data_IF_722975680982
#
_entry.id   IF_722975680982
#
_cell.length_a   1.000
_cell.length_b   1.000
_cell.length_c   1.000
_cell.angle_alpha   90.00
_cell.angle_beta   90.00
_cell.angle_gamma   90.00
#
_symmetry.space_group_name_H-M   'P 1'
#
loop_
_entity.id
_entity.type
_entity.pdbx_description
1 polymer ?
#
# COMPACT_ATOMS: atom_id res chain seq x y z
N UNK A 1 61.63 -22.71 -8.21
CA UNK A 1 60.60 -22.18 -9.35
C UNK A 1 59.86 -23.28 -9.24
N UNK A 2 58.26 -22.86 -8.35
CA UNK A 2 57.32 -23.33 -7.74
C UNK A 2 56.51 -23.14 -8.42
N UNK A 3 55.57 -23.90 -9.13
CA UNK A 3 54.54 -24.15 -10.17
C UNK A 3 53.35 -24.20 -9.29
N UNK A 4 52.45 -23.09 -8.88
CA UNK A 4 50.69 -23.47 -8.11
C UNK A 4 50.18 -24.49 -8.37
N UNK A 5 50.05 -25.35 -8.13
CA UNK A 5 48.94 -26.33 -8.99
C UNK A 5 47.45 -25.47 -8.76
N UNK A 6 46.49 -26.01 -10.03
CA UNK A 6 45.20 -24.87 -9.78
C UNK A 6 44.55 -25.74 -8.91
N UNK A 7 44.14 -24.27 -8.30
CA UNK A 7 43.13 -24.53 -6.99
C UNK A 7 41.43 -25.42 -7.67
N UNK A 8 41.23 -26.52 -6.47
CA UNK A 8 40.13 -26.70 -7.11
C UNK A 8 39.07 -25.68 -7.05
N UNK A 9 38.98 -25.82 -8.82
CA UNK A 9 37.11 -24.77 -8.98
C UNK A 9 36.56 -25.05 -7.97
N UNK A 10 35.94 -24.62 -7.03
CA UNK A 10 35.08 -24.19 -6.07
C UNK A 10 33.73 -24.17 -6.67
N UNK A 11 32.86 -26.18 -6.86
CA UNK A 11 32.09 -26.07 -7.49
C UNK A 11 30.74 -24.79 -6.72
N UNK A 12 30.06 -24.09 -7.14
CA UNK A 12 29.20 -22.90 -6.68
C UNK A 12 27.85 -23.43 -5.48
N UNK A 13 27.81 -23.32 -4.32
CA UNK A 13 27.00 -23.61 -3.88
C UNK A 13 25.77 -23.20 -4.03
N UNK A 14 24.71 -23.93 -4.31
CA UNK A 14 23.67 -23.54 -4.99
C UNK A 14 22.93 -22.23 -3.47
N UNK A 15 22.38 -21.54 -4.39
CA UNK A 15 21.87 -20.44 -2.93
C UNK A 15 20.90 -20.59 -2.35
N UNK A 16 20.72 -20.12 -1.33
CA UNK A 16 19.38 -20.90 -0.35
C UNK A 16 18.36 -20.40 -1.03
N UNK A 17 17.35 -21.01 -1.24
CA UNK A 17 15.92 -20.26 -1.76
C UNK A 17 15.57 -19.43 -0.81
N UNK A 18 15.19 -18.18 -1.26
CA UNK A 18 14.47 -17.11 -1.07
C UNK A 18 13.11 -16.95 -1.28
N UNK A 19 12.18 -17.37 -0.46
CA UNK A 19 10.89 -17.45 -0.62
C UNK A 19 10.11 -15.75 0.11
N UNK A 20 9.56 -15.09 -0.77
CA UNK A 20 9.17 -13.95 -0.22
C UNK A 20 7.44 -14.07 0.34
N UNK A 21 7.75 -13.34 1.82
CA UNK A 21 6.64 -13.80 2.05
C UNK A 21 5.61 -12.67 1.30
N UNK A 22 3.99 -13.45 1.33
CA UNK A 22 3.02 -13.11 0.56
C UNK A 22 2.79 -11.47 1.31
N UNK A 23 2.47 -10.90 0.11
CA UNK A 23 1.79 -9.00 0.79
C UNK A 23 0.55 -9.71 1.58
N UNK A 24 0.18 -8.94 2.95
CA UNK A 24 -0.97 -9.08 4.09
C UNK A 24 -2.08 -8.32 3.05
N UNK A 25 -2.85 -9.51 3.02
CA UNK A 25 -4.40 -9.16 2.30
C UNK A 25 -4.78 -7.80 3.20
N UNK A 26 -5.49 -6.96 1.98
CA UNK A 26 -5.61 -5.47 2.19
C UNK A 26 -4.86 -4.29 2.03
N UNK A 27 -3.37 -4.89 1.64
CA UNK A 27 -2.46 -3.90 1.91
C UNK A 27 -2.34 -2.92 0.27
N UNK A 28 -2.58 -3.57 -0.17
CA UNK A 28 -3.23 -2.89 -1.74
C UNK A 28 -3.99 -2.18 -1.61
N UNK A 29 -5.15 -1.88 -0.80
CA UNK A 29 -6.72 -1.54 -0.66
C UNK A 29 -5.99 0.08 -0.03
N UNK A 30 -5.10 -0.34 1.03
CA UNK A 30 -4.65 0.85 2.13
C UNK A 30 -3.80 1.94 0.98
N UNK A 31 -2.99 1.82 -0.10
CA UNK A 31 -2.25 2.31 -0.43
C UNK A 31 -2.64 2.80 -1.41
N UNK A 32 -3.56 1.81 -2.05
CA UNK A 32 -4.52 3.22 -3.51
C UNK A 32 -5.23 4.16 -2.80
N UNK A 33 -5.97 3.39 -1.71
CA UNK A 33 -6.92 4.03 -1.20
C UNK A 33 -6.65 5.51 -0.62
N UNK A 34 -5.77 5.32 -0.04
CA UNK A 34 -4.68 6.67 0.90
C UNK A 34 -4.22 7.57 -0.23
N UNK A 35 -3.17 6.97 -1.28
CA UNK A 35 -2.81 7.91 -2.64
C UNK A 35 -3.94 8.74 -3.30
N UNK A 36 -5.11 7.98 -3.59
CA UNK A 36 -6.24 8.50 -4.00
C UNK A 36 -7.08 9.85 -3.33
N UNK A 37 -7.07 9.55 -1.95
CA UNK A 37 -7.89 10.13 -1.37
C UNK A 37 -6.85 11.64 -0.76
N UNK A 38 -5.79 11.46 -0.66
CA UNK A 38 -4.79 12.61 -0.59
C UNK A 38 -4.82 13.14 -1.96
N UNK A 39 -4.49 12.50 -2.79
CA UNK A 39 -4.32 13.27 -4.46
C UNK A 39 -6.06 14.05 -5.18
N UNK A 40 -7.02 13.12 -4.75
CA UNK A 40 -8.04 13.82 -4.99
C UNK A 40 -8.59 14.99 -5.24
N UNK A 41 -8.33 15.63 -3.81
CA UNK A 41 -9.02 16.81 -3.87
C UNK A 41 -8.21 18.08 -4.54
N UNK A 42 -6.44 17.29 -4.62
CA UNK A 42 -5.68 18.94 -5.29
C UNK A 42 -5.95 18.30 -7.06
N UNK A 43 -6.53 17.27 -7.54
CA UNK A 43 -6.73 17.44 -8.82
C UNK A 43 -8.35 17.63 -9.35
N UNK A 44 -8.95 18.03 -8.19
CA UNK A 44 -10.28 18.51 -8.46
C UNK A 44 -10.14 20.25 -8.18
N UNK A 45 -9.16 20.70 -7.60
CA UNK A 45 -8.98 22.27 -7.07
C UNK A 45 -8.13 22.14 -8.72
N UNK A 46 -7.33 21.16 -9.36
CA UNK A 46 -6.30 22.07 -10.54
C UNK A 46 -7.61 22.10 -11.83
N UNK A 47 -8.78 20.98 -12.00
CA UNK A 47 -9.14 20.82 -12.63
C UNK A 47 -10.42 22.27 -12.39
N UNK A 48 -10.74 22.14 -11.39
CA UNK A 48 -12.11 23.42 -10.94
C UNK A 48 -11.11 25.12 -11.90
N UNK A 49 -9.84 25.05 -11.56
CA UNK A 49 -8.96 26.18 -12.36
C UNK A 49 -9.05 26.18 -13.28
N UNK A 50 -8.76 24.77 -14.59
CA UNK A 50 -8.68 25.20 -15.76
C UNK A 50 -9.99 25.95 -16.66
N UNK A 51 -11.41 25.50 -15.64
CA UNK A 51 -12.52 25.58 -16.62
C UNK A 51 -12.75 27.18 -16.34
N UNK A 52 -11.78 28.18 -15.57
CA UNK A 52 -12.21 29.52 -16.35
C UNK A 52 -13.48 30.42 -15.41
N UNK A 53 -13.31 31.07 -14.82
CA UNK A 53 -14.23 32.01 -13.98
C UNK A 53 -15.56 32.50 -15.07
N UNK A 54 -16.62 31.69 -14.92
CA UNK A 54 -17.81 31.86 -15.99
C UNK A 54 -18.12 33.40 -15.30
N UNK A 55 -18.49 34.59 -15.71
CA UNK A 55 -19.07 35.93 -16.02
C UNK A 55 -20.46 35.66 -14.72
N UNK A 56 -20.31 35.58 -13.75
CA UNK A 56 -21.83 35.26 -13.20
C UNK A 56 -21.73 35.59 -11.39
N UNK A 57 -22.32 36.53 -11.37
CA UNK A 57 -22.59 36.78 -9.94
C UNK A 57 -23.43 36.08 -8.68
N UNK A 58 -23.53 34.96 -9.28
CA UNK A 58 -24.03 33.60 -8.23
C UNK A 58 -23.54 32.76 -8.72
N UNK A 59 -21.91 32.57 -9.04
CA UNK A 59 -21.44 31.43 -9.35
C UNK A 59 -20.07 31.42 -8.19
N UNK A 60 -20.65 30.05 -7.12
CA UNK A 60 -19.92 29.57 -6.66
C UNK A 60 -18.81 29.40 -7.16
N UNK A 61 -17.44 29.84 -7.25
CA UNK A 61 -16.14 29.50 -7.76
C UNK A 61 -16.15 28.37 -8.38
N UNK A 62 -15.91 28.14 -9.32
CA UNK A 62 -15.54 27.04 -10.05
C UNK A 62 -14.67 26.15 -9.68
N UNK A 63 -13.60 26.48 -8.53
CA UNK A 63 -12.75 26.01 -7.82
C UNK A 63 -13.04 25.29 -6.49
N UNK A 64 -14.66 26.07 -5.75
CA UNK A 64 -15.06 25.39 -4.80
C UNK A 64 -15.50 23.85 -5.45
N UNK A 65 -16.52 23.69 -6.49
CA UNK A 65 -16.84 22.77 -6.98
C UNK A 65 -16.00 21.62 -7.55
N UNK A 66 -14.71 22.10 -8.21
CA UNK A 66 -13.62 21.47 -7.89
C UNK A 66 -13.25 20.98 -6.51
N UNK A 67 -12.45 21.18 -6.07
CA UNK A 67 -12.61 20.80 -4.80
C UNK A 67 -13.73 19.89 -4.07
N UNK A 68 -14.85 20.50 -3.94
CA UNK A 68 -16.22 19.36 -3.44
C UNK A 68 -16.14 18.04 -4.28
N UNK A 69 -16.07 18.17 -5.41
CA UNK A 69 -15.88 17.14 -6.54
C UNK A 69 -14.67 15.75 -5.88
N UNK A 70 -13.53 16.38 -5.73
CA UNK A 70 -12.32 16.27 -5.75
C UNK A 70 -12.37 15.66 -4.17
N UNK A 71 -12.87 16.26 -3.56
CA UNK A 71 -13.20 16.05 -2.13
C UNK A 71 -14.34 15.06 -1.71
N UNK A 72 -15.28 14.63 -2.46
CA UNK A 72 -16.31 13.58 -2.55
C UNK A 72 -15.60 12.11 -2.86
N UNK A 73 -14.43 12.09 -4.02
CA UNK A 73 -13.91 11.22 -4.34
C UNK A 73 -13.03 10.58 -3.50
N UNK A 74 -12.03 11.90 -2.45
CA UNK A 74 -11.10 11.01 -1.81
C UNK A 74 -11.58 10.59 -0.02
N UNK A 75 -12.96 10.92 0.16
CA UNK A 75 -13.71 10.26 1.41
C UNK A 75 -14.02 8.75 0.58
N UNK A 76 -14.52 8.68 -0.79
CA UNK A 76 -14.88 7.14 -1.20
C UNK A 76 -13.45 6.54 -1.20
N UNK A 77 -12.48 6.67 -1.57
CA UNK A 77 -11.15 6.23 -1.52
C UNK A 77 -10.63 6.29 -0.24
N UNK A 78 -10.80 6.90 1.30
CA UNK A 78 -10.95 6.47 2.23
C UNK A 78 -11.58 5.73 3.02
N UNK A 79 -12.55 5.21 2.73
CA UNK A 79 -13.38 4.10 2.74
C UNK A 79 -12.90 2.99 2.74
N UNK A 80 -12.64 3.16 1.13
CA UNK A 80 -11.79 1.75 0.41
C UNK A 80 -10.45 1.40 1.32
N UNK A 81 -9.53 2.61 1.88
CA UNK A 81 -8.36 2.52 2.49
C UNK A 81 -8.96 1.62 3.97
N UNK A 82 -9.66 2.28 4.88
CA UNK A 82 -10.33 1.35 5.63
C UNK A 82 -11.07 -0.05 6.01
N UNK A 83 -11.48 -0.22 4.34
CA UNK A 83 -11.92 -1.46 4.46
C UNK A 83 -10.83 -2.08 4.21
N UNK A 84 -9.44 -2.01 3.62
CA UNK A 84 -8.13 -2.61 3.82
C UNK A 84 -7.80 -2.74 5.37
N UNK A 85 -7.55 -1.52 5.98
CA UNK A 85 -6.98 -1.69 7.08
C UNK A 85 -8.06 -3.11 8.30
N UNK A 86 -9.23 -2.92 8.06
CA UNK A 86 -10.53 -3.56 8.97
C UNK A 86 -10.04 -5.12 8.55
N UNK A 87 -9.78 -5.80 6.70
CA UNK A 87 -9.57 -6.68 6.05
C UNK A 87 -7.78 -7.32 7.01
N UNK A 88 -6.67 -6.74 7.00
CA UNK A 88 -5.85 -6.83 7.86
C UNK A 88 -5.58 -6.99 9.41
N UNK A 89 -6.55 -6.35 9.91
CA UNK A 89 -6.79 -6.85 11.37
C UNK A 89 -7.48 -7.60 11.77
N UNK A 90 -8.47 -8.35 10.65
CA UNK A 90 -9.06 -9.30 10.89
C UNK A 90 -7.81 -10.52 10.58
N UNK A 91 -7.26 -10.90 9.61
CA UNK A 91 -5.91 -11.66 8.83
C UNK A 91 -5.24 -11.84 10.42
N UNK A 92 -4.55 -10.66 10.79
CA UNK A 92 -3.93 -10.89 12.17
C UNK A 92 -4.13 -11.43 13.00
N UNK A 93 -5.67 -11.50 13.70
CA UNK A 93 -6.49 -12.07 14.95
C UNK A 93 -6.28 -13.26 14.39
N UNK A 94 -6.59 -13.77 13.12
CA UNK A 94 -6.36 -15.32 13.09
C UNK A 94 -5.57 -16.01 13.57
N UNK A 95 -4.55 -15.35 12.96
CA UNK A 95 -2.80 -15.28 13.01
C UNK A 95 -2.40 -16.25 14.58
N UNK A 96 -2.99 -15.21 15.30
CA UNK A 96 -2.06 -15.05 16.74
C UNK A 96 -3.01 -16.33 17.27
N UNK A 97 -3.92 -16.98 16.74
CA UNK A 97 -4.73 -18.18 17.48
C UNK A 97 -3.97 -19.47 16.69
N UNK A 98 -3.43 -19.25 15.98
CA UNK A 98 -2.42 -20.48 15.23
C UNK A 98 -1.31 -20.96 16.12
N UNK A 99 -0.64 -20.31 17.02
CA UNK A 99 0.53 -20.22 17.94
C UNK A 99 0.41 -21.22 19.15
N UNK A 100 -0.52 -22.05 19.42
CA UNK A 100 0.11 -22.84 20.25
C UNK A 100 1.04 -23.89 19.92
N UNK A 101 2.06 -23.85 19.63
CA UNK A 101 3.32 -24.95 19.38
C UNK A 101 4.44 -24.53 19.39
N UNK A 102 4.39 -23.13 20.38
CA UNK A 102 5.99 -22.70 20.59
C UNK A 102 5.83 -22.90 22.28
N UNK A 103 4.81 -23.19 22.95
CA UNK A 103 5.08 -23.81 24.00
C UNK A 103 5.68 -25.13 24.62
N UNK A 104 5.36 -26.08 23.57
CA UNK A 104 5.99 -27.33 23.94
C UNK A 104 6.90 -27.87 23.32
N UNK A 105 8.03 -26.95 23.10
CA UNK A 105 9.38 -27.12 23.01
C UNK A 105 10.56 -26.87 24.11
N UNK A 106 9.76 -26.49 25.22
CA UNK A 106 10.35 -26.03 26.02
C UNK A 106 10.46 -26.76 27.72
N UNK A 107 9.98 -28.29 27.37
CA UNK A 107 9.83 -28.73 28.29
C UNK A 107 10.61 -30.27 28.36
N UNK A 108 11.96 -30.55 27.55
CA UNK A 108 12.68 -31.26 27.47
C UNK A 108 14.20 -30.51 27.70
#
# INVERSE_FOLDING_TARGET
MSERAPSPQSIPTPGRRVVLAPTPPGFRRIMVGLVVALLAPFFGILIGSGIGEGDGFTSVQPMYWGFFTGGLIGAAALLVAASGVRALWRSNRTRTQQDPREQQGQEE
#
